data_IF_654282310554
#
_entry.id   IF_654282310554
#
_cell.length_a   1.000
_cell.length_b   1.000
_cell.length_c   1.000
_cell.angle_alpha   90.00
_cell.angle_beta   90.00
_cell.angle_gamma   90.00
#
_symmetry.space_group_name_H-M   'P 1'
#
loop_
_entity.id
_entity.type
_entity.pdbx_description
1 polymer ?
#
# COMPACT_ATOMS: atom_id res chain seq x y z
N UNK A 1 39.30 -6.27 -32.01
CA UNK A 1 38.05 -5.08 -31.07
C UNK A 1 37.49 -6.25 -30.16
N UNK A 2 37.87 -6.49 -29.32
CA UNK A 2 37.17 -7.43 -28.16
C UNK A 2 35.78 -7.31 -27.71
N UNK A 3 34.67 -7.49 -28.35
CA UNK A 3 33.26 -7.09 -28.13
C UNK A 3 33.08 -7.38 -26.27
N UNK A 4 33.14 -6.07 -25.80
CA UNK A 4 32.83 -6.46 -24.67
C UNK A 4 31.67 -6.89 -24.14
N UNK A 5 31.23 -8.00 -23.28
CA UNK A 5 29.99 -8.75 -23.35
C UNK A 5 29.30 -7.80 -22.33
N UNK A 6 28.27 -7.58 -23.30
CA UNK A 6 27.41 -6.23 -22.35
C UNK A 6 26.34 -6.81 -21.26
N UNK A 7 26.77 -8.09 -20.92
CA UNK A 7 26.27 -8.65 -19.67
C UNK A 7 26.97 -8.94 -18.64
N UNK A 8 27.98 -8.58 -18.75
CA UNK A 8 29.56 -8.65 -17.48
C UNK A 8 28.48 -7.86 -16.53
N UNK A 9 27.87 -7.14 -16.45
CA UNK A 9 27.35 -6.18 -15.32
C UNK A 9 25.91 -7.12 -15.05
N UNK A 10 25.53 -7.87 -15.46
CA UNK A 10 24.71 -8.11 -14.44
C UNK A 10 25.30 -9.90 -13.55
N UNK A 11 24.26 -9.51 -12.77
CA UNK A 11 24.64 -10.54 -11.67
C UNK A 11 24.40 -12.04 -11.98
N UNK A 12 25.45 -12.47 -11.48
CA UNK A 12 25.74 -14.13 -11.52
C UNK A 12 24.86 -14.87 -10.69
N UNK A 13 24.38 -16.14 -11.31
CA UNK A 13 23.52 -16.90 -10.42
C UNK A 13 23.45 -17.34 -9.41
N UNK A 14 24.89 -17.55 -9.03
CA UNK A 14 25.05 -17.44 -7.51
C UNK A 14 24.70 -16.20 -6.85
N UNK A 15 24.94 -14.82 -7.39
CA UNK A 15 24.24 -13.72 -6.71
C UNK A 15 22.79 -13.48 -6.70
N UNK A 16 22.42 -14.11 -7.89
CA UNK A 16 20.80 -14.11 -7.86
C UNK A 16 20.29 -15.05 -6.49
N UNK A 17 20.70 -16.12 -6.72
CA UNK A 17 20.41 -17.32 -5.31
C UNK A 17 20.54 -16.36 -4.43
N UNK A 18 21.87 -15.45 -4.10
CA UNK A 18 21.95 -14.85 -2.34
C UNK A 18 20.94 -14.52 -2.27
N UNK A 19 20.25 -12.89 -3.69
CA UNK A 19 19.28 -12.30 -3.08
C UNK A 19 18.13 -12.40 -3.06
N UNK A 20 17.68 -13.82 -3.81
CA UNK A 20 16.36 -14.73 -3.23
C UNK A 20 16.35 -15.22 -1.98
N UNK A 21 18.02 -15.91 -1.41
CA UNK A 21 17.39 -16.40 -0.05
C UNK A 21 17.58 -15.27 1.30
N UNK A 22 18.17 -13.98 0.90
CA UNK A 22 17.96 -12.50 1.84
C UNK A 22 16.26 -12.20 1.88
N UNK A 23 15.61 -12.16 0.79
CA UNK A 23 14.31 -11.82 0.70
C UNK A 23 13.41 -12.83 1.38
N UNK A 24 13.57 -13.86 1.07
CA UNK A 24 12.94 -15.04 2.04
C UNK A 24 13.41 -15.11 3.58
N UNK A 25 14.57 -14.49 3.98
CA UNK A 25 14.53 -14.72 5.07
C UNK A 25 14.28 -13.46 5.80
N UNK A 26 14.13 -12.53 4.96
CA UNK A 26 13.32 -11.22 5.65
C UNK A 26 11.70 -11.29 5.60
N UNK A 27 11.34 -12.03 4.29
CA UNK A 27 9.61 -12.43 5.08
C UNK A 27 9.63 -14.17 6.21
N UNK A 28 10.53 -14.45 6.40
CA UNK A 28 9.99 -15.23 7.56
C UNK A 28 10.35 -14.43 8.82
N UNK A 29 11.33 -13.57 8.99
CA UNK A 29 11.84 -12.78 10.33
C UNK A 29 10.07 -11.78 10.38
N UNK A 30 9.68 -10.83 9.08
CA UNK A 30 7.98 -10.22 9.46
C UNK A 30 6.94 -11.29 9.47
N UNK A 31 7.00 -12.63 9.43
CA UNK A 31 6.18 -13.75 9.55
C UNK A 31 6.47 -14.01 11.21
N UNK A 32 7.27 -13.43 12.45
CA UNK A 32 7.79 -13.35 13.82
C UNK A 32 8.48 -14.69 13.81
N UNK A 33 9.49 -15.02 12.75
CA UNK A 33 10.33 -16.12 13.02
C UNK A 33 11.57 -15.35 13.63
N UNK A 34 12.39 -16.17 14.21
CA UNK A 34 13.51 -16.19 15.17
C UNK A 34 14.92 -16.22 14.10
N UNK A 35 15.69 -14.98 14.37
CA UNK A 35 17.10 -15.13 13.17
C UNK A 35 17.83 -16.61 13.56
N UNK A 36 17.71 -16.79 14.67
CA UNK A 36 18.27 -18.04 14.75
C UNK A 36 17.54 -19.68 13.93
N UNK A 37 16.15 -19.52 14.16
CA UNK A 37 15.39 -20.12 13.22
C UNK A 37 15.58 -20.52 11.53
N UNK A 38 15.84 -18.49 11.60
CA UNK A 38 16.17 -18.62 10.10
C UNK A 38 17.08 -18.78 9.31
N UNK A 39 17.96 -19.16 10.49
CA UNK A 39 19.52 -19.16 9.72
C UNK A 39 19.70 -20.59 9.59
N UNK A 40 18.96 -21.08 10.65
CA UNK A 40 18.71 -23.13 10.07
C UNK A 40 17.96 -23.17 9.18
N UNK A 41 17.17 -22.62 9.21
CA UNK A 41 16.14 -23.12 7.66
C UNK A 41 16.87 -23.06 6.39
N UNK A 42 17.30 -21.92 6.33
CA UNK A 42 17.88 -21.47 5.36
C UNK A 42 19.48 -21.28 4.63
N UNK A 43 20.33 -22.34 5.58
CA UNK A 43 21.58 -22.85 6.14
C UNK A 43 22.56 -21.59 5.75
N UNK A 44 22.17 -20.55 6.88
CA UNK A 44 23.23 -19.28 6.59
C UNK A 44 23.60 -19.33 7.91
N UNK A 45 24.99 -18.65 8.32
CA UNK A 45 24.94 -18.23 9.84
C UNK A 45 24.51 -17.11 10.41
N UNK A 46 23.80 -17.58 11.36
CA UNK A 46 22.98 -16.65 12.06
C UNK A 46 23.75 -14.96 12.51
N UNK A 47 25.31 -14.37 12.17
CA UNK A 47 25.50 -13.31 12.15
C UNK A 47 25.29 -12.90 10.51
N UNK A 48 25.24 -13.84 9.32
CA UNK A 48 24.86 -13.24 8.34
C UNK A 48 23.57 -12.81 7.95
N UNK A 49 22.75 -13.20 8.30
CA UNK A 49 21.02 -12.92 8.64
C UNK A 49 20.65 -11.65 9.80
N UNK A 50 21.80 -11.41 10.40
CA UNK A 50 21.37 -10.50 11.66
C UNK A 50 21.86 -9.06 10.87
N UNK A 51 23.58 -9.27 9.89
CA UNK A 51 23.48 -8.32 9.35
C UNK A 51 22.80 -7.75 8.36
N UNK A 52 21.56 -9.21 7.67
CA UNK A 52 20.95 -8.43 6.53
C UNK A 52 19.78 -7.91 7.35
N UNK A 53 19.63 -7.85 8.37
CA UNK A 53 18.38 -7.32 9.03
C UNK A 53 18.49 -6.12 9.63
N UNK A 54 19.88 -5.75 9.97
CA UNK A 54 20.37 -4.56 10.19
C UNK A 54 20.17 -3.53 8.60
N UNK A 55 21.33 -4.02 8.39
CA UNK A 55 21.37 -3.56 6.79
C UNK A 55 19.88 -3.19 5.91
N UNK A 56 19.10 -3.89 5.95
CA UNK A 56 17.89 -3.98 5.66
C UNK A 56 16.85 -3.14 6.31
N UNK A 57 17.66 -2.82 7.28
CA UNK A 57 16.02 -2.16 8.62
C UNK A 57 15.00 -3.11 8.96
N UNK A 58 15.30 -4.51 9.27
CA UNK A 58 13.57 -5.21 8.48
C UNK A 58 12.62 -4.72 10.14
N UNK A 59 13.21 -4.12 11.23
CA UNK A 59 12.71 -3.71 12.24
C UNK A 59 11.87 -2.64 12.07
N UNK A 60 12.31 -1.34 11.11
CA UNK A 60 12.12 -0.14 11.15
C UNK A 60 10.74 -0.14 9.72
N UNK A 61 10.52 -1.44 9.06
CA UNK A 61 9.48 -1.68 8.24
C UNK A 61 8.02 -1.39 8.63
N UNK A 62 7.27 -0.70 8.25
CA UNK A 62 6.22 -0.30 8.75
C UNK A 62 5.03 -1.50 7.67
N UNK A 63 3.26 -1.93 8.31
CA UNK A 63 2.69 -2.54 8.12
C UNK A 63 2.86 -2.45 6.40
N UNK A 64 2.50 -1.32 6.30
CA UNK A 64 2.44 -0.60 4.86
C UNK A 64 3.36 -1.53 3.67
N UNK A 65 4.47 -0.88 4.30
CA UNK A 65 5.98 -1.69 3.46
C UNK A 65 5.71 -3.02 3.36
N UNK A 66 5.35 -3.99 4.03
CA UNK A 66 5.17 -5.25 4.00
C UNK A 66 4.13 -5.77 3.30
N UNK A 67 2.88 -5.22 3.40
CA UNK A 67 1.96 -5.73 2.13
C UNK A 67 2.46 -5.09 1.03
N UNK A 68 3.12 -4.09 1.14
CA UNK A 68 3.53 -3.23 -0.65
C UNK A 68 4.29 -4.22 -1.34
N UNK A 69 4.86 -4.36 -0.51
CA UNK A 69 6.43 -5.16 -0.62
C UNK A 69 5.76 -7.18 -1.33
N UNK A 70 5.00 -7.42 -0.69
CA UNK A 70 4.04 -8.63 -0.46
C UNK A 70 3.77 -8.81 -2.19
N UNK A 71 2.26 -7.58 -2.04
CA UNK A 71 1.88 -7.35 -3.51
C UNK A 71 2.91 -7.15 -4.28
N UNK A 72 3.81 -6.33 -4.59
CA UNK A 72 5.08 -6.24 -5.87
C UNK A 72 5.28 -7.83 -6.15
N UNK A 73 5.84 -8.32 -5.19
CA UNK A 73 6.30 -10.20 -5.14
C UNK A 73 5.68 -10.63 -6.23
N UNK A 74 3.98 -10.53 -5.93
CA UNK A 74 3.23 -11.47 -6.61
C UNK A 74 2.63 -11.15 -7.88
N UNK A 75 3.08 -9.50 -7.85
CA UNK A 75 2.50 -8.56 -9.73
C UNK A 75 3.90 -9.35 -9.89
N UNK A 76 4.90 -8.95 -9.97
CA UNK A 76 6.42 -9.52 -10.56
C UNK A 76 5.65 -11.18 -11.05
N UNK A 77 5.52 -11.62 -10.35
CA UNK A 77 5.32 -13.46 -10.67
C UNK A 77 4.47 -13.25 -12.00
N UNK A 78 3.28 -12.98 -11.26
CA UNK A 78 2.22 -12.87 -12.50
C UNK A 78 2.60 -12.39 -14.33
N UNK A 79 3.54 -11.47 -14.20
CA UNK A 79 3.56 -10.62 -14.96
C UNK A 79 4.55 -11.52 -16.04
N UNK A 80 5.40 -11.72 -15.16
CA UNK A 80 6.60 -13.05 -15.74
C UNK A 80 6.00 -13.95 -16.34
N UNK A 81 5.10 -14.48 -15.64
CA UNK A 81 4.36 -16.00 -16.12
C UNK A 81 4.24 -15.59 -17.86
N UNK A 82 4.87 -16.75 -18.62
CA UNK A 82 5.14 -16.85 -19.95
C UNK A 82 3.59 -16.92 -20.32
N UNK A 83 2.58 -17.93 -19.93
CA UNK A 83 1.62 -18.00 -20.65
C UNK A 83 0.07 -17.61 -19.74
N UNK A 84 -0.39 -17.07 -19.34
CA UNK A 84 -1.39 -16.18 -18.05
C UNK A 84 -2.37 -16.44 -18.64
N UNK A 85 -3.40 -17.36 -18.12
CA UNK A 85 -4.59 -17.86 -17.55
C UNK A 85 -5.47 -15.96 -17.13
N UNK A 86 -6.82 -16.75 -17.72
CA UNK A 86 -8.02 -15.68 -17.50
C UNK A 86 -7.98 -15.49 -15.90
N UNK A 87 -7.84 -16.28 -15.03
CA UNK A 87 -7.55 -15.58 -13.72
C UNK A 87 -6.50 -15.04 -13.23
N UNK A 88 -5.08 -15.30 -14.02
CA UNK A 88 -4.06 -14.40 -13.59
C UNK A 88 -4.28 -13.03 -14.11
N UNK A 89 -5.12 -12.31 -15.50
CA UNK A 89 -5.54 -11.07 -15.39
C UNK A 89 -6.21 -10.67 -14.30
N UNK A 90 -7.74 -11.82 -13.62
CA UNK A 90 -8.11 -11.42 -12.70
C UNK A 90 -7.39 -10.60 -11.41
N UNK A 91 -6.47 -11.62 -11.09
CA UNK A 91 -5.19 -11.03 -10.54
C UNK A 91 -4.45 -10.02 -10.34
N UNK A 92 -3.52 -9.79 -11.77
CA UNK A 92 -3.28 -8.42 -11.78
C UNK A 92 -3.89 -7.30 -11.55
N UNK A 93 -5.43 -7.25 -12.21
CA UNK A 93 -6.20 -6.17 -11.73
C UNK A 93 -6.23 -5.77 -10.38
N UNK A 94 -6.84 -6.38 -9.73
CA UNK A 94 -7.24 -6.13 -8.30
C UNK A 94 -6.01 -6.31 -7.95
N UNK A 95 -4.91 -6.63 -7.87
CA UNK A 95 -3.39 -6.25 -7.49
C UNK A 95 -3.07 -5.17 -7.84
N UNK A 96 -3.35 -4.66 -8.70
CA UNK A 96 -2.66 -2.85 -9.39
C UNK A 96 -3.83 -2.07 -8.46
N UNK A 97 -5.23 -2.32 -8.32
CA UNK A 97 -6.17 -1.31 -7.37
C UNK A 97 -5.69 -1.25 -5.93
N UNK A 98 -5.03 -2.28 -5.46
CA UNK A 98 -4.29 -2.30 -4.20
C UNK A 98 -3.04 -2.09 -3.78
N UNK A 99 -2.60 -1.95 -4.97
CA UNK A 99 -1.30 -1.14 -5.22
C UNK A 99 -1.50 0.68 -5.15
N UNK A 100 -2.34 0.99 -6.03
CA UNK A 100 -3.12 1.94 -6.03
C UNK A 100 -3.57 2.48 -4.62
N UNK A 101 -4.35 1.86 -3.76
CA UNK A 101 -4.88 2.14 -2.60
C UNK A 101 -3.67 2.63 -1.76
N UNK A 102 -2.92 1.63 -1.64
CA UNK A 102 -1.88 1.79 -0.75
C UNK A 102 -0.51 3.20 -0.96
N UNK A 103 -0.57 3.41 -2.57
CA UNK A 103 0.09 4.63 -2.38
C UNK A 103 -0.88 5.80 -1.99
N UNK A 104 -1.92 6.05 -2.42
CA UNK A 104 -3.03 6.55 -2.35
C UNK A 104 -2.95 6.59 -0.46
N UNK A 105 -2.98 5.79 0.68
CA UNK A 105 -2.73 6.47 1.65
C UNK A 105 -1.69 6.55 1.92
N UNK A 106 -0.17 5.80 1.61
CA UNK A 106 1.25 6.69 1.39
C UNK A 106 0.89 8.31 1.82
N UNK A 107 0.61 8.87 0.49
CA UNK A 107 0.25 10.28 -0.24
C UNK A 107 -0.18 11.07 0.73
N UNK A 108 -1.51 10.45 1.27
CA UNK A 108 -2.63 11.46 2.63
C UNK A 108 -1.87 10.68 3.76
N UNK A 109 -0.99 10.12 3.98
CA UNK A 109 -0.03 10.40 5.21
C UNK A 109 1.06 11.18 5.08
N UNK A 110 1.91 11.01 4.37
CA UNK A 110 2.52 12.45 3.78
C UNK A 110 2.30 13.60 3.67
N UNK A 111 1.43 14.06 3.34
CA UNK A 111 0.72 15.36 3.82
C UNK A 111 -0.06 16.03 4.92
N UNK A 112 -0.30 14.63 5.22
CA UNK A 112 -0.86 14.72 6.92
C UNK A 112 0.75 15.17 7.61
N UNK A 113 1.76 14.38 7.74
CA UNK A 113 3.08 14.49 8.22
C UNK A 113 3.40 15.83 7.65
N UNK A 114 3.27 16.39 6.69
CA UNK A 114 3.62 17.85 6.09
C UNK A 114 3.02 19.26 6.79
N UNK A 115 1.72 18.74 6.77
CA UNK A 115 0.65 19.53 7.82
C UNK A 115 0.95 20.06 8.69
N UNK A 116 1.14 18.92 9.66
CA UNK A 116 1.36 19.16 11.48
C UNK A 116 3.07 19.81 11.45
N UNK A 117 4.01 19.58 10.36
CA UNK A 117 5.34 20.71 10.80
C UNK A 117 5.28 22.39 10.34
N UNK A 118 3.95 22.73 9.97
CA UNK A 118 3.97 23.37 10.05
C UNK A 118 2.08 24.79 10.60
N UNK A 119 3.22 24.53 12.29
CA UNK A 119 1.74 25.38 13.02
C UNK A 119 2.41 26.74 12.51
N UNK A 120 1.41 28.04 12.30
CA UNK A 120 1.64 28.99 12.12
C UNK A 120 2.16 29.84 11.43
N UNK A 121 1.69 30.17 9.61
CA UNK A 121 1.43 31.53 8.92
C UNK A 121 0.52 30.86 7.47
N UNK A 122 -0.40 30.12 7.77
CA UNK A 122 -1.19 30.45 6.76
C UNK A 122 -2.66 31.31 6.73
N UNK A 123 -2.21 32.67 5.47
CA UNK A 123 -3.19 33.21 5.96
C UNK A 123 -4.34 32.69 5.79
N UNK A 124 -5.85 33.38 5.96
CA UNK A 124 -7.03 32.88 6.09
C UNK A 124 -7.63 32.28 4.35
N UNK A 125 -7.40 31.01 4.54
CA UNK A 125 -7.80 30.43 3.22
C UNK A 125 -9.44 31.18 2.70
N UNK A 126 -9.61 32.07 1.72
CA UNK A 126 -10.75 32.18 1.51
C UNK A 126 -11.72 31.05 2.12
N UNK A 127 -13.06 31.73 2.25
CA UNK A 127 -13.92 30.53 2.39
C UNK A 127 -14.36 30.22 1.55
N UNK A 128 -13.73 28.69 1.52
CA UNK A 128 -14.57 27.96 0.43
C UNK A 128 -15.92 27.49 0.90
N UNK A 129 -16.59 27.70 -0.07
CA UNK A 129 -18.03 27.44 0.47
C UNK A 129 -18.78 25.73 0.97
N UNK A 130 -18.49 26.19 2.25
CA UNK A 130 -18.80 24.70 2.83
C UNK A 130 -20.29 23.94 1.87
N UNK A 131 -20.33 22.89 1.34
CA UNK A 131 -21.14 22.25 1.09
C UNK A 131 -22.36 22.39 2.67
N UNK A 132 -23.63 23.03 2.99
CA UNK A 132 -24.49 22.88 3.39
C UNK A 132 -25.30 21.59 3.52
N UNK A 133 -24.64 20.66 4.11
CA UNK A 133 -25.37 19.19 4.65
C UNK A 133 -26.60 19.55 4.59
N UNK A 134 -27.32 19.01 4.01
CA UNK A 134 -28.85 18.44 3.86
C UNK A 134 -29.38 19.60 4.86
N UNK A 135 -29.38 21.26 4.90
CA UNK A 135 -30.19 21.79 5.65
C UNK A 135 -31.70 22.13 5.09
N UNK A 136 -32.45 21.17 5.60
CA UNK A 136 -34.17 21.57 5.60
C UNK A 136 -34.29 22.84 5.91
N UNK A 137 -34.53 23.80 4.48
CA UNK A 137 -34.64 25.12 5.02
C UNK A 137 -36.81 25.93 5.41
N UNK A 138 -36.97 26.10 6.13
CA UNK A 138 -38.35 26.47 7.22
C UNK A 138 -38.93 26.53 5.85
N UNK A 139 -38.89 26.81 4.94
CA UNK A 139 -39.58 26.86 3.45
C UNK A 139 -40.13 25.33 3.45
N UNK A 140 -39.18 24.38 3.11
CA UNK A 140 -39.31 22.70 2.82
C UNK A 140 -39.95 22.37 3.95
N UNK A 141 -40.06 22.82 5.44
CA UNK A 141 -40.52 22.08 6.43
C UNK A 141 -41.90 22.61 6.44
N UNK A 142 -42.51 23.73 6.18
CA UNK A 142 -43.73 23.95 5.69
C UNK A 142 -44.35 23.15 4.86
N UNK A 143 -43.80 23.16 3.98
CA UNK A 143 -44.24 22.35 2.41
C UNK A 143 -44.40 20.99 3.01
N UNK A 144 -43.42 20.36 3.61
CA UNK A 144 -44.39 18.97 4.30
C UNK A 144 -45.14 18.75 5.24
N UNK A 145 -45.02 19.78 6.21
CA UNK A 145 -46.48 19.95 6.93
C UNK A 145 -47.63 19.95 6.74
N UNK A 146 -47.88 21.23 5.38
CA UNK A 146 -48.69 21.15 4.28
C UNK A 146 -49.26 20.05 3.72
N UNK A 147 -48.41 19.17 2.91
CA UNK A 147 -48.22 17.79 2.76
C UNK A 147 -49.15 16.48 3.67
N UNK A 148 -48.63 16.59 4.91
CA UNK A 148 -49.02 15.74 5.83
C UNK A 148 -50.52 15.92 6.17
N UNK A 149 -50.82 17.65 6.41
CA UNK A 149 -52.23 18.04 6.74
C UNK A 149 -53.67 17.82 5.66
N UNK A 150 -52.78 18.04 4.42
CA UNK A 150 -53.72 17.62 3.02
C UNK A 150 -53.85 15.79 2.83
N UNK A 151 -52.78 15.86 3.56
CA UNK A 151 -53.23 13.83 3.30
C UNK A 151 -53.98 13.69 4.83
N UNK A 152 -53.81 14.47 5.86
CA UNK A 152 -55.08 14.08 6.62
C UNK A 152 -56.44 14.20 6.63
N UNK A 153 -56.69 15.08 5.79
CA UNK A 153 -57.90 15.76 5.54
C UNK A 153 -58.35 14.68 4.54
N UNK A 154 -57.89 13.99 3.87
CA UNK A 154 -58.37 12.98 2.75
C UNK A 154 -59.07 11.52 3.38
N UNK A 155 -58.85 11.60 5.05
CA UNK A 155 -58.81 10.58 5.30
C UNK A 155 -60.18 10.78 6.66
N UNK A 156 -61.67 11.59 6.40
CA UNK A 156 -62.94 11.87 7.54
C UNK A 156 -64.11 11.54 6.14
#
# INVERSE_FOLDING_TARGET
MTTANPFSAFPDRSQVVELAVRRAARDLFWSGWTITAIAEHIGQKRSTVETWKQRGKWEQATPVDKISDALDQRMRVLITKENKDPKDFKEIDLLGREIERMCKIQARSARASAQVGHEETAAPRSPTRRSKRNAMSDEQRQKLIDAVKDWLIGHQ
#
